data_IF_441530547812
#
_entry.id   IF_441530547812
#
_cell.length_a   1.000
_cell.length_b   1.000
_cell.length_c   1.000
_cell.angle_alpha   90.00
_cell.angle_beta   90.00
_cell.angle_gamma   90.00
#
_symmetry.space_group_name_H-M   'P 1'
#
loop_
_entity.id
_entity.type
_entity.pdbx_description
1 polymer ?
#
# COMPACT_ATOMS: atom_id res chain seq x y z
N UNK A 1 0.89 -9.35 -22.97
CA UNK A 1 -0.07 -9.40 -21.72
C UNK A 1 -0.60 -8.40 -20.82
N UNK A 2 -1.52 -8.19 -20.48
CA UNK A 2 -1.88 -7.23 -18.92
C UNK A 2 -0.72 -7.37 -17.68
N UNK A 3 -0.57 -6.29 -17.19
CA UNK A 3 0.56 -6.49 -16.07
C UNK A 3 -0.30 -5.46 -15.17
N UNK A 4 -0.04 -6.26 -13.70
CA UNK A 4 -0.09 -5.64 -12.17
C UNK A 4 1.20 -5.22 -11.85
N UNK A 5 1.32 -4.17 -11.25
CA UNK A 5 2.48 -3.84 -10.52
C UNK A 5 1.72 -3.73 -9.39
N UNK A 6 2.42 -3.44 -8.25
CA UNK A 6 2.21 -3.41 -6.46
C UNK A 6 2.68 -2.30 -6.37
N UNK A 7 2.77 -1.65 -5.72
CA UNK A 7 3.57 -0.46 -4.94
C UNK A 7 3.23 -0.61 -2.86
N UNK A 8 4.38 -1.13 -2.22
CA UNK A 8 3.86 -1.52 -0.77
C UNK A 8 3.70 0.11 -0.18
N UNK A 9 4.07 0.17 1.19
CA UNK A 9 3.72 1.19 2.12
C UNK A 9 4.85 2.04 1.60
N UNK A 10 4.19 3.10 1.67
CA UNK A 10 4.72 4.39 0.78
C UNK A 10 5.47 5.68 2.27
N UNK A 11 4.71 5.71 3.44
CA UNK A 11 4.80 6.63 4.55
C UNK A 11 5.39 7.96 4.39
N UNK A 12 4.50 8.28 3.13
CA UNK A 12 5.51 9.60 3.13
C UNK A 12 6.63 10.14 2.41
N UNK A 13 6.89 9.38 1.96
CA UNK A 13 8.34 8.58 0.84
C UNK A 13 7.74 9.67 -0.82
N UNK A 14 7.86 10.76 -0.87
CA UNK A 14 7.19 11.09 -1.99
C UNK A 14 8.20 11.33 -3.02
N UNK A 15 9.18 10.85 -3.12
CA UNK A 15 10.17 10.59 -3.60
C UNK A 15 10.75 9.44 -4.11
N UNK A 16 10.39 8.17 -2.93
CA UNK A 16 10.57 6.77 -3.74
C UNK A 16 8.89 6.61 -5.04
N UNK A 17 7.53 7.51 -4.45
CA UNK A 17 6.80 7.20 -5.36
C UNK A 17 6.88 7.77 -6.70
N UNK A 18 7.50 8.42 -6.58
CA UNK A 18 8.15 9.53 -8.46
C UNK A 18 8.76 8.74 -9.06
N UNK A 19 9.73 8.12 -8.36
CA UNK A 19 10.93 7.18 -8.88
C UNK A 19 9.65 5.96 -9.48
N UNK A 20 9.08 5.14 -8.42
CA UNK A 20 8.33 4.02 -9.19
C UNK A 20 7.35 4.15 -9.84
N UNK A 21 6.77 5.43 -9.77
CA UNK A 21 5.71 5.90 -11.40
C UNK A 21 6.56 5.65 -12.33
N UNK A 22 7.41 7.05 -12.50
CA UNK A 22 8.29 6.75 -13.82
C UNK A 22 8.83 5.19 -14.13
N UNK A 23 9.57 4.35 -13.13
CA UNK A 23 10.41 3.07 -13.57
C UNK A 23 9.09 1.92 -14.26
N UNK A 24 8.08 2.50 -13.52
CA UNK A 24 6.42 1.69 -13.84
C UNK A 24 6.21 2.29 -15.71
N UNK A 25 6.01 3.05 -15.31
CA UNK A 25 5.81 3.99 -16.96
C UNK A 25 6.54 3.46 -18.12
N UNK A 26 7.73 3.77 -17.97
CA UNK A 26 8.98 3.27 -18.43
C UNK A 26 8.88 1.61 -19.19
N UNK A 27 8.83 0.89 -18.00
CA UNK A 27 8.50 -0.95 -18.12
C UNK A 27 7.27 -1.11 -18.52
N UNK A 28 6.34 -0.44 -18.52
CA UNK A 28 5.00 -0.45 -19.27
C UNK A 28 5.15 -0.58 -20.65
N UNK A 29 6.16 0.17 -21.15
CA UNK A 29 6.43 0.72 -22.48
C UNK A 29 4.97 1.11 -23.40
N UNK A 30 4.50 1.42 -22.67
CA UNK A 30 3.13 2.60 -23.15
C UNK A 30 1.86 1.33 -23.42
N UNK A 31 1.87 0.27 -22.89
CA UNK A 31 1.01 -0.78 -22.52
C UNK A 31 0.42 -0.68 -21.90
N UNK A 32 -1.29 -0.79 -21.80
CA UNK A 32 -1.78 -1.38 -20.29
C UNK A 32 -1.62 -1.84 -19.27
N UNK A 33 -2.44 -1.71 -18.27
CA UNK A 33 -1.60 -1.72 -16.82
C UNK A 33 -2.23 -1.36 -15.73
N UNK A 34 -2.37 -1.98 -14.55
CA UNK A 34 -2.92 -1.61 -13.13
C UNK A 34 -1.48 -1.16 -12.50
N UNK A 35 -2.10 -0.64 -11.25
CA UNK A 35 -0.56 0.26 -10.71
C UNK A 35 -1.73 -0.32 -9.27
N UNK A 36 -1.38 -0.78 -8.29
CA UNK A 36 -1.93 -1.44 -7.38
C UNK A 36 -0.85 -0.74 -5.99
N UNK A 37 -1.73 0.46 -5.10
CA UNK A 37 -0.91 0.62 -3.79
C UNK A 37 -1.55 0.03 -2.73
N UNK A 38 -0.69 -0.55 -1.75
CA UNK A 38 -1.53 -1.28 -0.78
C UNK A 38 -1.75 -0.50 0.41
N UNK A 39 -1.74 0.75 0.46
CA UNK A 39 -2.00 2.08 1.61
C UNK A 39 -1.12 2.33 1.86
N UNK A 40 -1.45 2.60 3.24
CA UNK A 40 0.12 3.34 4.11
C UNK A 40 0.50 4.56 3.37
N UNK A 41 -0.11 5.97 2.98
CA UNK A 41 0.43 6.75 2.20
C UNK A 41 0.94 7.84 3.40
N UNK A 42 0.50 7.97 4.54
CA UNK A 42 1.08 9.11 5.76
C UNK A 42 1.89 8.62 6.42
N UNK A 43 2.15 9.31 7.62
CA UNK A 43 3.08 9.11 8.45
C UNK A 43 4.64 8.82 8.47
N UNK A 44 5.33 8.92 9.32
CA UNK A 44 6.50 8.46 9.42
C UNK A 44 7.49 9.01 8.58
N UNK A 45 7.60 9.35 7.40
CA UNK A 45 8.13 10.35 6.38
C UNK A 45 8.17 11.58 6.35
N UNK A 46 8.49 12.53 5.63
CA UNK A 46 8.62 13.70 5.54
C UNK A 46 7.14 14.44 4.49
N UNK A 47 6.92 13.34 4.34
CA UNK A 47 5.82 14.48 2.63
C UNK A 47 4.66 13.76 2.53
N UNK A 48 4.05 13.48 3.36
CA UNK A 48 2.23 12.48 3.37
C UNK A 48 1.53 13.71 2.34
N UNK A 49 1.72 14.98 2.30
CA UNK A 49 0.60 15.98 1.78
C UNK A 49 0.69 15.55 0.49
N UNK A 50 2.16 15.16 0.23
CA UNK A 50 2.40 15.40 -1.54
C UNK A 50 2.30 13.97 -2.06
N UNK A 51 2.57 12.88 -0.96
CA UNK A 51 1.78 11.48 -1.47
C UNK A 51 0.60 11.87 -2.08
N UNK A 52 -0.15 12.08 -1.19
CA UNK A 52 -1.50 12.27 -1.18
C UNK A 52 -1.95 13.11 -2.87
N UNK A 53 -1.22 14.00 -2.94
CA UNK A 53 -1.48 15.03 -4.26
C UNK A 53 -0.98 14.68 -5.16
N UNK A 54 -0.01 13.37 -5.27
CA UNK A 54 0.37 12.55 -6.38
C UNK A 54 -0.44 11.74 -7.03
N UNK A 55 -0.76 10.88 -5.97
CA UNK A 55 -1.72 9.78 -6.24
C UNK A 55 -3.00 10.56 -6.79
N UNK A 56 -3.63 11.27 -5.95
CA UNK A 56 -4.66 11.91 -6.85
C UNK A 56 -4.77 12.42 -7.91
N UNK A 57 -3.48 13.34 -8.40
CA UNK A 57 -2.96 13.57 -10.18
C UNK A 57 -2.89 12.28 -10.96
N UNK A 58 -2.95 11.10 -10.11
CA UNK A 58 -3.55 10.30 -11.37
C UNK A 58 -2.22 9.64 -12.06
N UNK A 59 -2.31 9.05 -12.98
CA UNK A 59 -0.93 8.82 -13.78
C UNK A 59 -1.02 8.73 -15.59
N UNK A 60 -0.47 8.04 -16.25
CA UNK A 60 -0.17 8.62 -17.61
C UNK A 60 -1.47 7.89 -18.24
N UNK A 61 -1.55 7.93 -19.24
CA UNK A 61 -2.96 7.20 -20.08
C UNK A 61 -2.79 6.09 -20.94
N UNK A 62 -3.45 4.62 -20.31
CA UNK A 62 -2.78 3.60 -20.49
C UNK A 62 -2.61 3.19 -19.39
N UNK A 63 -2.73 3.30 -17.99
CA UNK A 63 -2.02 3.15 -16.61
C UNK A 63 -3.58 3.01 -15.58
N UNK A 64 -3.58 2.61 -15.03
CA UNK A 64 -5.10 2.25 -14.19
C UNK A 64 -4.53 2.39 -12.87
N UNK A 65 -4.95 2.95 -11.54
CA UNK A 65 -4.40 3.25 -10.32
C UNK A 65 -5.74 2.30 -9.27
N UNK A 66 -5.48 1.64 -8.64
CA UNK A 66 -6.10 0.69 -7.79
C UNK A 66 -5.08 1.56 -6.01
N UNK A 67 -5.96 1.84 -5.60
CA UNK A 67 -5.39 2.68 -4.23
C UNK A 67 -6.11 1.85 -2.71
N UNK A 68 -5.42 1.63 -1.88
CA UNK A 68 -6.43 0.74 -0.86
C UNK A 68 -5.75 1.02 0.08
N UNK A 69 -6.90 1.48 1.41
CA UNK A 69 -6.41 1.98 2.75
C UNK A 69 -5.52 0.96 3.77
N UNK A 70 -4.76 2.04 3.76
CA UNK A 70 -3.84 1.04 5.07
C UNK A 70 -4.17 2.09 6.32
N UNK A 71 -3.26 0.91 7.67
CA UNK A 71 -4.19 1.42 8.91
C UNK A 71 -3.69 3.00 9.25
N UNK A 72 -2.27 3.13 9.14
CA UNK A 72 -1.40 4.83 9.49
C UNK A 72 -3.00 5.52 8.65
N UNK A 73 -3.92 5.17 7.53
CA UNK A 73 -4.52 6.36 6.82
C UNK A 73 -5.83 6.04 7.27
N UNK A 74 -6.18 5.21 7.94
CA UNK A 74 -7.21 4.78 8.33
C UNK A 74 -7.10 5.92 10.08
N UNK A 75 -6.12 5.53 10.47
CA UNK A 75 -6.15 5.98 12.05
C UNK A 75 -5.98 7.97 11.56
N UNK A 76 -5.09 8.31 10.75
CA UNK A 76 -5.02 9.76 11.06
C UNK A 76 -6.55 9.97 10.18
N UNK A 77 -7.42 9.62 9.70
CA UNK A 77 -8.78 10.01 9.18
C UNK A 77 -9.55 9.69 10.90
N UNK A 78 -9.69 8.84 11.31
CA UNK A 78 -10.23 8.75 12.79
C UNK A 78 -9.48 9.87 13.78
N UNK A 79 -8.25 10.42 13.92
CA UNK A 79 -7.82 11.41 15.13
C UNK A 79 -8.75 12.93 14.04
N UNK A 80 -8.68 12.94 13.19
CA UNK A 80 -9.28 14.42 12.42
C UNK A 80 -10.57 14.35 12.03
N UNK A 81 -11.26 13.54 12.83
CA UNK A 81 -13.01 13.64 12.94
C UNK A 81 -13.53 13.46 14.41
N UNK A 82 -12.24 13.33 14.97
CA UNK A 82 -12.19 13.35 16.61
C UNK A 82 -12.65 11.97 17.28
N UNK A 83 -12.79 10.82 16.22
CA UNK A 83 -12.74 9.19 16.53
C UNK A 83 -12.06 8.79 17.65
N UNK A 84 -10.80 9.05 17.60
CA UNK A 84 -9.81 8.72 18.33
C UNK A 84 -8.68 10.41 18.46
N UNK A 85 -8.17 10.33 19.64
CA UNK A 85 -7.18 11.31 20.43
C UNK A 85 -6.09 11.49 19.57
N UNK A 86 -6.24 12.37 19.40
CA UNK A 86 -4.77 13.17 17.82
C UNK A 86 -3.30 12.66 19.11
N UNK A 87 -3.32 12.30 19.89
CA UNK A 87 -2.24 12.30 20.66
C UNK A 87 -1.72 10.91 20.51
N UNK A 88 -2.59 9.88 19.93
CA UNK A 88 -2.54 8.57 19.82
C UNK A 88 -1.96 8.33 18.02
N UNK A 89 -2.43 9.48 17.33
CA UNK A 89 -2.17 9.38 16.26
C UNK A 89 -0.19 9.66 16.17
N UNK A 90 -0.17 11.11 16.60
CA UNK A 90 0.99 11.49 17.13
C UNK A 90 2.63 10.61 17.49
N UNK A 91 2.08 9.48 18.26
CA UNK A 91 2.43 8.61 18.76
C UNK A 91 3.42 7.17 17.92
N UNK A 92 2.25 7.76 16.41
CA UNK A 92 2.56 6.51 15.28
C UNK A 92 3.13 7.03 14.11
N UNK A 93 3.56 8.32 14.27
CA UNK A 93 4.28 8.87 13.15
C UNK A 93 3.24 10.39 12.34
N UNK A 94 1.95 10.66 12.87
CA UNK A 94 1.51 11.59 12.66
C UNK A 94 1.77 12.50 12.76
N UNK A 95 3.13 13.09 13.40
CA UNK A 95 3.48 14.34 13.43
C UNK A 95 4.29 14.59 12.52
N UNK A 96 5.09 13.92 11.84
CA UNK A 96 5.68 13.98 10.37
C UNK A 96 4.81 14.55 9.25
N UNK A 97 3.19 13.86 9.14
CA UNK A 97 2.28 13.96 8.89
C UNK A 97 1.59 15.37 8.78
N UNK A 98 1.38 15.83 9.70
CA UNK A 98 0.77 16.71 10.42
C UNK A 98 1.90 17.96 9.69
N UNK A 99 3.14 18.18 10.02
CA UNK A 99 4.32 18.84 9.73
C UNK A 99 4.00 18.97 8.37
N UNK A 100 4.10 17.98 7.56
CA UNK A 100 3.62 18.37 5.95
C UNK A 100 2.70 18.96 5.22
N UNK A 101 1.83 19.49 6.36
CA UNK A 101 0.51 20.45 5.97
C UNK A 101 0.37 21.48 6.48
N UNK A 102 1.61 21.60 7.50
CA UNK A 102 2.01 23.02 8.12
C UNK A 102 1.64 22.87 9.75
N UNK A 103 1.71 21.92 10.34
CA UNK A 103 1.87 21.68 11.76
C UNK A 103 0.21 21.82 12.50
N UNK A 104 -0.89 22.51 12.08
CA UNK A 104 -2.05 22.44 12.56
C UNK A 104 -3.00 21.52 11.84
N UNK A 105 -3.75 20.86 12.82
CA UNK A 105 -5.14 19.77 12.25
C UNK A 105 -5.45 20.76 11.50
N UNK A 106 -6.19 22.14 11.47
CA UNK A 106 -6.76 22.93 10.61
C UNK A 106 -6.13 22.96 9.17
N UNK A 107 -4.81 22.60 8.89
CA UNK A 107 -4.26 22.96 7.72
C UNK A 107 -4.29 21.26 7.02
N UNK A 108 -5.38 20.75 7.77
CA UNK A 108 -5.23 19.34 6.85
C UNK A 108 -6.68 19.70 5.78
N UNK A 109 -6.66 19.62 4.99
CA UNK A 109 -7.86 20.07 3.89
C UNK A 109 -8.93 18.16 4.57
N UNK A 110 -10.22 18.90 4.38
CA UNK A 110 -10.61 17.89 4.60
C UNK A 110 -11.49 16.78 3.28
N UNK A 111 -10.85 17.62 1.66
CA UNK A 111 -10.73 16.70 0.65
C UNK A 111 -9.79 15.36 0.55
N UNK A 112 -8.74 15.94 1.25
CA UNK A 112 -7.68 14.73 1.96
C UNK A 112 -8.01 13.59 2.82
N UNK A 113 -9.04 13.83 4.20
CA UNK A 113 -9.18 13.11 5.04
C UNK A 113 -10.34 11.93 3.91
N UNK A 114 -11.24 12.96 2.75
CA UNK A 114 -12.25 12.33 3.05
C UNK A 114 -11.67 11.19 1.54
N UNK A 115 -10.83 11.70 0.81
CA UNK A 115 -9.90 11.13 0.26
C UNK A 115 -9.39 9.24 0.66
N UNK A 116 -9.00 9.33 1.96
CA UNK A 116 -7.89 8.54 2.07
C UNK A 116 -9.45 7.52 2.96
N UNK A 117 -10.27 8.08 3.32
CA UNK A 117 -11.28 7.37 3.97
C UNK A 117 -12.50 6.62 3.02
N UNK A 118 -12.60 7.46 1.69
CA UNK A 118 -12.74 6.76 0.43
C UNK A 118 -12.02 5.43 -0.13
N UNK A 119 -10.97 5.16 0.36
CA UNK A 119 -9.99 3.74 -0.33
C UNK A 119 -10.72 2.70 0.62
N UNK A 120 -10.96 1.91 -0.73
CA UNK A 120 -11.58 0.17 -0.27
C UNK A 120 -10.46 -0.80 0.28
N UNK A 121 -10.44 -1.58 1.29
CA UNK A 121 -9.57 -2.58 1.94
C UNK A 121 -8.84 -3.53 1.17
N UNK A 122 -9.61 -3.48 -0.09
CA UNK A 122 -8.90 -4.79 -0.86
C UNK A 122 -9.03 -4.37 -2.60
N UNK A 123 -8.60 -4.92 -3.33
CA UNK A 123 -8.62 -4.99 -4.59
C UNK A 123 -8.31 -7.01 -4.86
N UNK A 124 -8.75 -7.22 -6.15
CA UNK A 124 -8.69 -8.40 -6.74
C UNK A 124 -8.46 -8.44 -8.28
N UNK A 125 -8.18 -9.58 -8.70
CA UNK A 125 -7.77 -9.87 -9.90
C UNK A 125 -8.29 -11.36 -10.28
N UNK A 126 -8.01 -12.53 -11.15
CA UNK A 126 -8.63 -13.39 -11.47
C UNK A 126 -7.78 -14.27 -10.80
N UNK A 127 -6.18 -14.14 -10.23
CA UNK A 127 -5.46 -14.98 -9.73
C UNK A 127 -5.40 -14.41 -7.84
N UNK A 128 -5.16 -13.32 -7.99
CA UNK A 128 -4.82 -12.48 -6.31
C UNK A 128 -5.66 -11.69 -5.76
N UNK A 129 -5.78 -11.78 -4.39
CA UNK A 129 -6.41 -10.58 -3.73
C UNK A 129 -5.04 -9.77 -3.39
N UNK A 130 -5.27 -8.25 -3.55
CA UNK A 130 -4.60 -7.50 -2.61
C UNK A 130 -4.81 -6.93 -1.71
N UNK A 131 -4.17 -6.54 -0.83
CA UNK A 131 -4.62 -5.85 0.60
C UNK A 131 -3.38 -5.64 1.29
N UNK A 132 -3.74 -4.14 2.26
CA UNK A 132 -2.52 -3.75 3.25
C UNK A 132 -1.77 -4.31 3.82
N UNK A 133 -2.71 -5.67 4.73
CA UNK A 133 -1.71 -6.37 5.81
C UNK A 133 -2.39 -8.11 5.53
N UNK A 134 -3.27 -8.36 5.07
CA UNK A 134 -3.85 -9.78 5.12
C UNK A 134 -4.83 -10.18 5.36
N UNK A 135 -5.81 -11.68 5.00
CA UNK A 135 -7.02 -11.74 4.94
C UNK A 135 -7.02 -13.18 5.78
N UNK A 136 -8.32 -13.10 6.33
CA UNK A 136 -8.18 -14.57 7.30
C UNK A 136 -9.08 -15.43 5.93
N UNK A 137 -7.84 -16.77 5.83
CA UNK A 137 -8.46 -17.35 4.93
C UNK A 137 -9.53 -18.54 5.14
N UNK A 138 -10.32 -18.53 5.89
CA UNK A 138 -11.52 -19.25 6.64
C UNK A 138 -12.55 -18.34 6.09
N UNK A 139 -12.31 -17.25 5.72
CA UNK A 139 -13.80 -16.56 5.71
C UNK A 139 -13.67 -15.48 4.40
N UNK A 140 -15.02 -15.65 3.83
CA UNK A 140 -15.09 -14.65 2.28
C UNK A 140 -14.99 -13.80 2.29
N UNK A 141 -14.20 -12.83 1.05
CA UNK A 141 -13.37 -11.56 1.40
C UNK A 141 -15.26 -10.44 1.75
N UNK A 142 -15.96 -10.78 1.37
CA UNK A 142 -17.19 -9.75 1.63
C UNK A 142 -17.56 -9.76 3.23
N UNK A 143 -16.65 -11.20 4.13
CA UNK A 143 -16.94 -11.20 5.58
C UNK A 143 -15.94 -10.91 6.23
N UNK A 144 -14.58 -10.65 5.91
CA UNK A 144 -13.43 -10.36 6.59
C UNK A 144 -13.56 -9.15 7.55
N UNK A 145 -13.04 -9.10 8.32
CA UNK A 145 -13.49 -7.75 9.25
C UNK A 145 -12.13 -6.97 9.21
N UNK A 146 -12.94 -5.24 8.72
CA UNK A 146 -12.10 -4.43 8.46
C UNK A 146 -10.79 -4.08 8.77
N UNK A 147 -10.68 -4.24 10.12
CA UNK A 147 -9.58 -4.19 11.17
C UNK A 147 -8.65 -5.41 10.78
N UNK A 148 -8.86 -6.28 10.44
CA UNK A 148 -7.74 -7.64 10.37
C UNK A 148 -7.39 -7.43 8.73
N UNK A 149 -8.18 -6.93 7.62
CA UNK A 149 -7.29 -6.50 6.47
C UNK A 149 -6.20 -5.53 6.34
N UNK A 150 -5.86 -4.64 7.52
CA UNK A 150 -5.65 -3.90 7.97
C UNK A 150 -4.19 -3.71 8.60
N UNK A 151 -4.34 -4.89 9.90
CA UNK A 151 -3.25 -4.71 10.90
C UNK A 151 -2.99 -6.34 11.13
N UNK A 152 -3.35 -7.39 9.51
CA UNK A 152 -2.75 -8.46 10.01
C UNK A 152 -1.71 -8.74 10.14
N UNK A 153 -0.60 -9.42 11.42
CA UNK A 153 0.29 -10.12 11.01
C UNK A 153 0.31 -11.88 10.48
N UNK A 154 1.19 -12.49 9.20
CA UNK A 154 1.16 -13.63 9.48
C UNK A 154 2.75 -14.49 10.02
N UNK A 155 2.61 -15.10 11.19
CA UNK A 155 3.93 -16.08 11.04
C UNK A 155 4.77 -15.94 10.24
N UNK A 156 5.91 -16.48 10.29
CA UNK A 156 7.08 -16.34 9.45
C UNK A 156 7.27 -17.79 8.78
N UNK A 157 6.34 -18.34 9.19
CA UNK A 157 6.30 -20.12 8.28
C UNK A 157 4.97 -20.15 7.65
N UNK A 158 3.99 -18.81 7.95
CA UNK A 158 3.01 -19.08 7.04
C UNK A 158 2.76 -19.02 5.96
N UNK A 159 2.94 -19.80 4.89
CA UNK A 159 2.91 -19.67 3.40
C UNK A 159 1.25 -19.81 2.89
N UNK A 160 0.38 -19.49 4.27
CA UNK A 160 -1.29 -19.96 3.09
C UNK A 160 -1.27 -18.72 2.03
N UNK A 161 -1.85 -18.98 1.53
CA UNK A 161 -3.17 -18.09 0.46
C UNK A 161 -4.40 -17.79 1.07
N UNK A 162 -5.49 -17.79 0.05
CA UNK A 162 -6.78 -17.15 -0.10
C UNK A 162 -7.88 -18.67 -0.95
N UNK A 163 -8.55 -19.40 0.00
CA UNK A 163 -9.40 -20.03 -0.82
C UNK A 163 -11.04 -20.39 -0.43
N UNK A 164 -11.45 -19.50 0.90
CA UNK A 164 -12.44 -19.89 1.58
C UNK A 164 -13.88 -20.24 0.86
N UNK A 165 -13.31 -21.52 -0.26
CA UNK A 165 -14.37 -22.10 -1.23
C UNK A 165 -14.75 -21.13 -2.42
N UNK A 166 -14.37 -19.64 -2.88
CA UNK A 166 -14.09 -18.98 -3.76
C UNK A 166 -12.72 -18.85 -5.22
N UNK A 167 -12.39 -20.13 -4.50
CA UNK A 167 -10.82 -20.43 -5.52
C UNK A 167 -9.89 -19.97 -5.07
N UNK A 168 -8.45 -20.56 -5.00
CA UNK A 168 -7.37 -20.64 -4.38
C UNK A 168 -6.77 -18.96 -5.21
N UNK A 169 -6.58 -18.03 -4.42
CA UNK A 169 -5.48 -17.19 -4.37
C UNK A 169 -4.70 -16.84 -3.53
N UNK A 170 -3.69 -15.92 -4.38
CA UNK A 170 -2.67 -15.33 -3.84
C UNK A 170 -2.68 -14.23 -3.17
N UNK A 171 -1.89 -13.93 -1.78
CA UNK A 171 -2.51 -12.59 -1.57
C UNK A 171 -1.34 -11.90 -1.43
N UNK A 172 -1.18 -10.70 -1.86
CA UNK A 172 -0.33 -9.93 -2.16
C UNK A 172 -0.72 -8.82 -1.13
N UNK A 173 0.60 -8.25 -0.79
CA UNK A 173 0.34 -7.42 1.06
C UNK A 173 1.66 -6.45 1.09
N UNK A 174 1.37 -6.27 1.99
CA UNK A 174 2.52 -4.64 2.94
C UNK A 174 2.93 -5.03 4.59
N UNK A 175 2.61 -3.95 4.99
CA UNK A 175 2.44 -3.73 6.42
C UNK A 175 3.25 -4.27 7.63
N UNK A 176 3.69 -5.40 7.40
CA UNK A 176 4.46 -6.35 8.09
C UNK A 176 6.16 -5.99 7.49
N UNK A 177 6.89 -5.08 8.23
CA UNK A 177 7.89 -4.52 7.23
C UNK A 177 9.34 -5.83 7.13
N UNK A 178 9.60 -5.85 5.95
CA UNK A 178 11.19 -6.99 6.38
C UNK A 178 12.34 -6.15 5.69
N UNK A 179 13.05 -5.19 6.40
CA UNK A 179 14.18 -4.80 5.61
C UNK A 179 15.21 -5.37 4.67
N UNK A 180 15.16 -7.09 4.92
CA UNK A 180 15.72 -7.40 4.10
C UNK A 180 14.98 -8.37 3.08
N UNK A 181 13.46 -8.03 3.09
CA UNK A 181 12.22 -9.02 1.94
C UNK A 181 12.40 -8.52 0.37
N UNK A 182 11.72 -8.44 0.01
CA UNK A 182 10.55 -9.08 0.02
C UNK A 182 10.21 -10.56 0.52
N UNK A 183 9.54 -10.59 1.06
CA UNK A 183 9.13 -12.43 1.73
C UNK A 183 7.82 -12.43 0.78
N UNK A 184 8.54 -13.44 -0.43
CA UNK A 184 7.60 -14.38 -1.35
C UNK A 184 7.27 -15.71 -0.75
N UNK A 185 6.46 -16.11 -0.40
CA UNK A 185 5.98 -17.66 0.01
C UNK A 185 5.11 -17.92 -1.04
N UNK A 186 4.46 -19.58 -1.08
CA UNK A 186 3.95 -20.22 -2.03
C UNK A 186 2.38 -19.55 -2.48
N UNK A 187 1.58 -19.22 -1.03
CA UNK A 187 0.17 -18.40 -1.55
C UNK A 187 -0.11 -16.94 -1.05
N UNK A 188 1.39 -16.48 -0.66
CA UNK A 188 1.55 -14.97 -0.56
C UNK A 188 2.38 -14.20 -0.51
N UNK A 189 2.61 -12.82 -1.02
CA UNK A 189 3.71 -12.00 -1.12
C UNK A 189 3.70 -11.13 -0.33
N UNK A 190 4.79 -10.55 0.48
CA UNK A 190 4.91 -8.86 1.32
C UNK A 190 5.68 -8.56 0.92
N UNK A 191 5.73 -7.58 0.16
CA UNK A 191 6.51 -6.77 -0.32
C UNK A 191 7.04 -5.33 0.70
N UNK A 192 6.54 -5.01 1.43
CA UNK A 192 7.47 -4.42 2.68
C UNK A 192 8.47 -4.45 2.92
N UNK A 193 9.36 -3.56 2.30
CA UNK A 193 11.26 -4.07 2.31
C UNK A 193 11.48 -2.34 3.62
N UNK A 194 10.69 -2.11 4.23
CA UNK A 194 10.31 -0.58 5.41
C UNK A 194 11.21 0.18 4.35
N UNK A 195 10.36 0.79 3.38
CA UNK A 195 11.25 2.02 2.19
C UNK A 195 11.05 2.97 2.85
N UNK A 196 10.38 3.71 4.13
CA UNK A 196 10.26 5.10 4.66
C UNK A 196 11.87 5.13 5.26
N UNK A 197 12.18 3.87 6.41
CA UNK A 197 13.48 3.79 6.77
C UNK A 197 14.85 3.57 5.95
N UNK A 198 14.53 2.57 5.19
CA UNK A 198 15.65 2.26 4.41
C UNK A 198 15.79 2.87 3.03
N UNK A 199 15.14 3.70 2.91
CA UNK A 199 15.23 4.15 1.53
C UNK A 199 15.01 3.27 0.11
N UNK A 200 14.72 1.67 0.87
CA UNK A 200 14.52 0.82 -0.54
C UNK A 200 13.29 0.60 -0.87
N UNK A 201 12.50 0.74 -1.68
CA UNK A 201 10.89 0.30 -2.18
C UNK A 201 11.00 -0.84 -3.35
N UNK A 202 10.59 -2.04 -2.74
CA UNK A 202 10.21 -2.75 -3.83
C UNK A 202 8.98 -3.05 -4.56
N UNK A 203 8.82 -3.03 -6.10
CA UNK A 203 7.49 -3.30 -6.54
C UNK A 203 7.65 -4.40 -6.96
N UNK A 204 6.51 -5.06 -6.82
CA UNK A 204 5.96 -6.67 -7.64
C UNK A 204 5.03 -6.40 -8.53
N UNK A 205 6.32 -7.07 -9.85
CA UNK A 205 5.46 -7.10 -11.01
C UNK A 205 4.39 -8.45 -11.17
N UNK A 206 3.30 -8.46 -11.86
CA UNK A 206 2.52 -9.51 -11.97
C UNK A 206 2.37 -9.93 -13.38
N UNK A 207 2.20 -10.94 -13.78
CA UNK A 207 1.21 -11.07 -15.25
C UNK A 207 -0.48 -11.50 -14.76
N UNK A 208 -0.65 -10.82 -15.13
CA UNK A 208 -2.57 -10.99 -14.94
C UNK A 208 -2.97 -12.60 -15.64
N UNK A 209 -2.25 -13.16 -16.25
CA UNK A 209 -2.40 -14.50 -17.05
C UNK A 209 -2.15 -15.10 -16.16
N UNK A 210 -0.79 -14.93 -15.03
CA UNK A 210 -0.57 -16.71 -14.38
C UNK A 210 -1.05 -16.08 -12.86
N UNK A 211 -1.57 -17.20 -12.22
CA UNK A 211 -1.43 -17.45 -10.86
C UNK A 211 0.07 -17.05 -10.24
N UNK A 212 -0.29 -16.76 -8.82
CA UNK A 212 0.97 -17.06 -7.71
C UNK A 212 1.35 -15.58 -7.94
N UNK A 213 2.39 -15.41 -6.98
CA UNK A 213 3.37 -14.45 -6.84
C UNK A 213 4.24 -13.64 -8.50
N UNK A 214 5.02 -12.47 -7.79
CA UNK A 214 5.52 -11.86 -9.06
C UNK A 214 6.57 -12.40 -9.65
N UNK A 215 6.38 -11.94 -11.01
CA UNK A 215 7.05 -12.72 -11.96
C UNK A 215 8.36 -11.94 -12.15
N UNK A 216 8.34 -10.33 -11.74
CA UNK A 216 9.49 -9.97 -11.82
C UNK A 216 9.50 -8.82 -10.62
N UNK A 217 10.53 -8.16 -9.78
CA UNK A 217 10.62 -7.24 -8.67
C UNK A 217 11.17 -6.10 -9.45
N UNK A 218 11.04 -5.12 -9.13
CA UNK A 218 11.65 -3.52 -9.69
C UNK A 218 12.46 -3.18 -8.60
N UNK A 219 13.14 -2.87 -8.16
CA UNK A 219 14.04 -1.85 -7.14
C UNK A 219 14.09 -1.03 -7.51
N UNK A 220 13.49 0.41 -6.26
CA UNK A 220 13.96 2.08 -6.19
C UNK A 220 14.62 1.97 -5.03
N UNK A 221 15.98 2.89 -5.21
CA UNK A 221 16.51 3.01 -3.79
C UNK A 221 16.73 4.49 -4.00
N UNK A 222 16.19 5.34 -2.44
CA UNK A 222 16.63 6.90 -2.40
C UNK A 222 17.14 6.52 -1.03
N UNK A 223 18.13 8.06 -0.34
CA UNK A 223 18.76 8.12 0.68
C UNK A 223 17.46 7.50 1.33
N UNK A 224 18.07 6.96 2.68
CA UNK A 224 16.93 7.05 3.88
C UNK A 224 16.28 8.30 4.63
N UNK A 225 14.85 8.43 5.16
CA UNK A 225 14.43 9.62 5.50
C UNK A 225 15.34 10.07 6.68
N UNK A 226 15.45 11.48 6.90
CA UNK A 226 15.96 12.12 8.14
C UNK A 226 15.44 11.87 9.51
#
# INVERSE_FOLDING_TARGET
MPRTYVIPDLHGRRDLLDAALLRIETHAGGKEATIVVLGDYVDKGPDSRRVIARLRAGVAPGLRLAMLKGNHDALMVAALRGDVAIANWMTKGGDTALASYGGDVADVPVHDIDWLDGRPLWHMDAHRIYVHAGVDPALPLAQQDPVLLMTKRYADDDASGHDAGEGARHVVHGHDRHADGPLLKQGRSNLDTYAWKTGRLVIGVFDDALPGGPVELIEITAPPAP
#
